data_IF_000623766995
#
_entry.id   IF_000623766995
#
_cell.length_a   1.000
_cell.length_b   1.000
_cell.length_c   1.000
_cell.angle_alpha   90.00
_cell.angle_beta   90.00
_cell.angle_gamma   90.00
#
_symmetry.space_group_name_H-M   'P 1'
#
loop_
_entity.id
_entity.type
_entity.pdbx_description
1 polymer ?
#
# COMPACT_ATOMS: atom_id res chain seq x y z
N UNK A 1 21.28 50.40 26.30
CA UNK A 1 20.50 50.05 25.67
C UNK A 1 21.03 48.80 24.56
N UNK A 2 20.71 47.84 25.09
CA UNK A 2 21.62 46.77 24.52
C UNK A 2 21.22 45.68 23.81
N UNK A 3 20.73 45.35 22.52
CA UNK A 3 20.21 44.54 21.70
C UNK A 3 20.50 43.25 21.64
N UNK A 4 19.90 42.37 22.09
CA UNK A 4 19.48 41.03 21.91
C UNK A 4 19.38 40.47 20.64
N UNK A 5 20.69 39.93 19.95
CA UNK A 5 21.14 39.00 18.59
C UNK A 5 21.01 37.47 19.10
N UNK A 6 19.55 36.54 18.78
CA UNK A 6 20.31 35.26 18.77
C UNK A 6 20.08 34.86 17.39
N UNK A 7 21.26 34.05 17.35
CA UNK A 7 21.67 33.25 16.15
C UNK A 7 21.46 32.17 16.50
N UNK A 8 20.50 31.99 14.84
CA UNK A 8 20.53 30.78 14.41
C UNK A 8 19.73 29.21 14.71
N UNK A 9 18.19 29.39 14.63
CA UNK A 9 17.63 27.86 14.44
C UNK A 9 17.70 27.55 12.89
N UNK A 10 18.14 26.53 12.99
CA UNK A 10 18.71 25.83 12.09
C UNK A 10 16.99 24.89 11.66
N UNK A 11 16.39 25.76 10.61
CA UNK A 11 15.18 25.08 10.62
C UNK A 11 15.55 24.29 9.36
N UNK A 12 14.85 22.96 9.95
CA UNK A 12 15.49 21.76 9.15
C UNK A 12 14.31 21.84 8.29
N UNK A 13 14.62 21.50 7.50
CA UNK A 13 13.69 21.79 6.03
C UNK A 13 12.70 20.12 6.25
N UNK A 14 11.32 20.41 6.01
CA UNK A 14 10.56 19.31 6.07
C UNK A 14 10.93 18.35 5.07
N UNK A 15 11.42 17.52 5.00
CA UNK A 15 11.67 16.03 3.40
C UNK A 15 10.14 16.18 3.37
N UNK A 16 9.96 16.26 2.19
CA UNK A 16 8.83 16.05 1.60
C UNK A 16 8.32 14.91 1.34
N UNK A 17 7.64 14.46 1.42
CA UNK A 17 6.60 13.03 1.67
C UNK A 17 7.34 12.57 -0.22
N UNK A 18 8.07 11.23 -0.03
CA UNK A 18 8.41 10.45 -0.92
C UNK A 18 6.57 10.39 -1.90
N UNK A 19 6.67 10.62 -3.22
CA UNK A 19 5.38 10.36 -4.01
C UNK A 19 4.84 8.89 -3.93
N UNK A 20 3.53 8.71 -3.78
CA UNK A 20 3.41 7.24 -4.20
C UNK A 20 3.62 6.20 -4.03
N UNK A 21 4.73 5.68 -2.82
CA UNK A 21 4.81 3.79 -2.96
C UNK A 21 3.35 3.06 -2.99
N UNK A 22 3.11 2.90 -3.96
CA UNK A 22 1.86 1.51 -4.22
C UNK A 22 2.25 0.55 -2.89
N UNK A 23 0.98 0.00 -2.81
CA UNK A 23 0.98 -1.53 -1.84
C UNK A 23 2.22 -1.65 -1.80
N UNK A 24 2.94 -1.41 -0.86
CA UNK A 24 4.17 -2.12 -0.08
C UNK A 24 3.85 -3.56 0.33
N UNK A 25 4.15 -4.11 -0.64
CA UNK A 25 3.97 -5.61 -0.20
C UNK A 25 5.82 -5.73 0.84
N UNK A 26 5.45 -5.96 2.08
CA UNK A 26 6.52 -6.70 2.61
C UNK A 26 7.64 -7.28 2.07
N UNK A 27 8.33 -7.54 1.53
CA UNK A 27 9.00 -8.91 1.63
C UNK A 27 10.00 -10.13 2.52
N UNK A 28 9.22 -9.51 3.70
CA UNK A 28 9.21 -10.40 5.10
C UNK A 28 8.46 -12.09 5.06
N UNK A 29 9.21 -12.67 3.96
CA UNK A 29 8.51 -13.70 3.90
C UNK A 29 9.31 -14.49 2.66
N UNK A 30 8.34 -15.97 1.70
CA UNK A 30 8.48 -16.62 0.76
C UNK A 30 8.46 -15.72 0.05
N UNK A 31 9.54 -16.04 -0.96
CA UNK A 31 10.17 -15.58 -2.36
C UNK A 31 8.49 -14.93 -3.06
N UNK A 32 8.66 -14.19 -4.34
CA UNK A 32 7.32 -13.91 -5.36
C UNK A 32 7.41 -15.05 -6.16
N UNK A 33 8.69 -16.02 -6.86
CA UNK A 33 8.48 -16.62 -7.75
C UNK A 33 8.04 -17.77 -7.23
N UNK A 34 8.07 -18.17 -5.86
CA UNK A 34 7.62 -19.65 -4.75
C UNK A 34 6.38 -19.10 -4.75
N UNK A 35 6.02 -17.97 -4.58
CA UNK A 35 3.99 -17.75 -4.49
C UNK A 35 3.69 -17.80 -5.41
N UNK A 36 4.29 -17.22 -6.14
CA UNK A 36 3.14 -17.63 -7.96
C UNK A 36 3.17 -19.73 -8.45
N UNK A 37 4.65 -19.99 -7.57
CA UNK A 37 4.12 -21.28 -8.08
C UNK A 37 3.44 -22.45 -6.83
N UNK A 38 3.17 -21.52 -5.52
CA UNK A 38 1.98 -22.12 -5.02
C UNK A 38 0.85 -22.19 -5.78
N UNK A 39 1.11 -20.67 -5.79
CA UNK A 39 -0.53 -20.41 -6.66
C UNK A 39 -1.06 -21.60 -7.54
N UNK A 40 -0.34 -21.73 -8.35
CA UNK A 40 -0.08 -22.42 -9.55
C UNK A 40 -0.34 -23.81 -9.08
N UNK A 41 0.10 -24.66 -8.72
CA UNK A 41 -0.24 -26.03 -8.05
C UNK A 41 -1.39 -26.08 -7.29
N UNK A 42 -1.95 -24.89 -6.73
CA UNK A 42 -3.23 -25.05 -6.05
C UNK A 42 -4.27 -24.57 -6.80
N UNK A 43 -4.33 -24.10 -8.06
CA UNK A 43 -5.36 -23.71 -9.28
C UNK A 43 -5.34 -25.33 -9.48
N UNK A 44 -4.38 -25.90 -9.99
CA UNK A 44 -3.98 -27.24 -11.23
C UNK A 44 -4.44 -28.65 -9.68
N UNK A 45 -5.67 -27.97 -8.96
CA UNK A 45 -5.86 -28.54 -7.50
C UNK A 45 -4.82 -29.78 -6.59
N UNK A 46 -3.52 -29.44 -6.80
CA UNK A 46 -2.43 -30.29 -6.19
C UNK A 46 -2.84 -30.33 -4.51
N UNK A 47 -2.01 -31.41 -3.94
CA UNK A 47 -2.52 -31.41 -2.08
C UNK A 47 -1.94 -30.53 -1.38
N UNK A 48 -1.95 -30.33 -0.87
CA UNK A 48 -1.32 -28.84 0.05
C UNK A 48 0.06 -29.54 0.67
N UNK A 49 0.28 -30.76 0.71
CA UNK A 49 1.59 -31.27 1.41
C UNK A 49 2.09 -31.89 0.72
N UNK A 50 1.88 -32.42 -0.90
CA UNK A 50 2.66 -32.67 -1.95
C UNK A 50 2.94 -31.25 -2.67
N UNK A 51 2.34 -30.22 -2.66
CA UNK A 51 2.91 -29.02 -2.94
C UNK A 51 4.18 -28.51 -1.34
N UNK A 52 3.66 -28.76 -0.50
CA UNK A 52 4.86 -28.15 0.76
C UNK A 52 6.33 -29.12 0.82
N UNK A 53 6.17 -30.49 -0.15
CA UNK A 53 7.48 -31.35 0.20
C UNK A 53 7.77 -30.89 -1.32
N UNK A 54 7.42 -30.37 -2.55
CA UNK A 54 7.65 -30.36 -3.33
C UNK A 54 9.01 -28.65 -3.56
N UNK A 55 8.35 -27.82 -2.50
CA UNK A 55 8.86 -26.51 -2.49
C UNK A 55 9.70 -26.26 -1.17
N UNK A 56 9.85 -27.31 -0.26
CA UNK A 56 10.70 -27.82 0.85
C UNK A 56 10.14 -26.56 1.45
N UNK A 57 8.50 -26.39 1.61
CA UNK A 57 8.24 -25.47 2.82
C UNK A 57 7.39 -25.98 3.80
N UNK A 58 7.20 -25.44 4.89
CA UNK A 58 5.37 -26.18 5.67
C UNK A 58 4.43 -25.65 5.03
N UNK A 59 3.43 -26.92 5.23
CA UNK A 59 2.43 -27.12 5.02
C UNK A 59 1.60 -25.81 5.42
N UNK A 60 1.88 -25.12 6.21
CA UNK A 60 1.44 -24.13 7.19
C UNK A 60 1.29 -22.50 5.89
N UNK A 61 2.79 -22.72 5.21
CA UNK A 61 2.92 -21.68 4.13
C UNK A 61 1.73 -22.17 3.48
N UNK A 62 1.72 -22.94 2.75
CA UNK A 62 0.51 -23.52 1.63
C UNK A 62 -1.03 -22.77 2.18
N UNK A 63 -1.26 -23.38 3.52
CA UNK A 63 -2.31 -23.27 3.60
C UNK A 63 -2.73 -21.59 4.30
N UNK A 64 -1.62 -20.62 4.47
CA UNK A 64 -2.07 -19.41 4.46
C UNK A 64 -2.04 -18.87 3.29
N UNK A 65 -1.36 -19.26 2.01
CA UNK A 65 -1.35 -18.78 0.64
C UNK A 65 -2.65 -19.64 0.06
N UNK A 66 -3.40 -20.41 0.60
CA UNK A 66 -4.77 -21.07 -0.13
C UNK A 66 -5.88 -19.83 1.05
N UNK A 67 -5.78 -19.59 2.00
CA UNK A 67 -6.34 -19.14 2.87
C UNK A 67 -6.48 -17.18 2.27
N UNK A 68 -5.33 -17.13 1.61
CA UNK A 68 -4.89 -15.59 1.18
C UNK A 68 -6.05 -15.66 -0.21
N UNK A 69 -5.87 -16.41 -0.66
CA UNK A 69 -6.72 -16.82 -2.01
C UNK A 69 -7.75 -16.86 -2.17
N UNK A 70 -8.77 -17.61 -0.75
CA UNK A 70 -10.14 -17.98 -0.76
C UNK A 70 -10.35 -16.13 -0.26
N UNK A 71 -9.58 -15.12 0.27
CA UNK A 71 -10.47 -13.77 1.48
C UNK A 71 -9.75 -12.92 0.29
N UNK A 72 -9.20 -13.10 -0.29
CA UNK A 72 -8.70 -11.65 -1.10
C UNK A 72 -8.72 -11.75 -2.29
N UNK A 73 -8.61 -12.94 -2.89
CA UNK A 73 -7.96 -13.13 -4.46
C UNK A 73 -6.12 -12.97 -5.04
N UNK A 74 -6.05 -13.09 -3.66
CA UNK A 74 -4.46 -12.68 -3.87
C UNK A 74 -3.72 -13.65 -3.21
N UNK A 75 -2.55 -14.21 -3.41
CA UNK A 75 -1.44 -14.53 -2.68
C UNK A 75 -0.82 -13.76 -1.86
N UNK A 76 -1.12 -12.54 -1.83
CA UNK A 76 -0.34 -11.93 -0.50
C UNK A 76 -1.69 -11.37 0.48
N UNK A 77 -1.44 -10.91 1.59
CA UNK A 77 -2.24 -10.90 2.03
C UNK A 77 -2.41 -8.94 2.10
N UNK A 78 -3.09 -8.20 1.72
CA UNK A 78 -3.51 -6.82 1.67
C UNK A 78 -2.59 -6.24 2.96
N UNK A 79 -1.69 -5.37 2.81
CA UNK A 79 -1.54 -4.89 4.28
C UNK A 79 -2.12 -3.59 4.68
N UNK A 80 -3.21 -3.23 5.64
CA UNK A 80 -4.36 -2.68 6.09
C UNK A 80 -3.14 -0.98 6.16
N UNK A 81 -1.74 -1.32 6.29
CA UNK A 81 -1.18 0.55 6.52
C UNK A 81 -0.94 1.03 4.75
N UNK A 82 -2.32 1.27 4.65
CA UNK A 82 -2.08 2.26 3.56
C UNK A 82 -1.70 3.81 5.33
N UNK A 83 -0.57 4.32 4.97
CA UNK A 83 -0.14 5.31 5.85
C UNK A 83 -1.42 6.43 5.92
N UNK A 84 -1.40 7.13 6.98
CA UNK A 84 -2.62 7.78 7.24
C UNK A 84 -2.13 9.24 6.33
N UNK A 85 -3.40 9.02 5.16
CA UNK A 85 -3.35 10.22 4.38
C UNK A 85 -2.76 11.44 4.84
N UNK A 86 -1.92 11.88 4.21
CA UNK A 86 -1.47 13.33 4.68
C UNK A 86 -2.35 14.46 4.65
N UNK A 87 -2.82 14.69 6.03
CA UNK A 87 -3.87 16.03 5.90
C UNK A 87 -3.73 16.62 5.10
N UNK A 88 -4.51 17.08 4.18
CA UNK A 88 -4.62 17.95 3.27
C UNK A 88 -4.25 19.23 3.82
N UNK A 89 -3.88 20.42 3.11
CA UNK A 89 -3.69 21.37 4.02
C UNK A 89 -4.65 22.00 3.65
N UNK A 90 -5.17 23.00 4.77
CA UNK A 90 -6.11 24.40 4.59
C UNK A 90 -6.04 25.26 3.08
N UNK A 91 -4.82 25.34 2.62
CA UNK A 91 -4.41 26.12 1.73
C UNK A 91 -4.72 25.32 0.23
N UNK A 92 -3.86 23.65 0.43
CA UNK A 92 -4.32 23.00 -0.48
C UNK A 92 -5.70 22.55 -0.97
N UNK A 93 -6.23 22.28 -0.22
CA UNK A 93 -7.93 21.97 0.14
C UNK A 93 -8.39 23.24 -0.42
N UNK A 94 -8.61 24.36 -0.50
CA UNK A 94 -9.32 25.30 -0.89
C UNK A 94 -8.93 25.46 -2.38
N UNK A 95 -7.26 25.41 -3.10
CA UNK A 95 -6.59 25.03 -4.31
C UNK A 95 -7.53 24.16 -5.16
N UNK A 96 -7.66 22.63 -4.41
CA UNK A 96 -8.27 21.78 -4.78
C UNK A 96 -9.61 21.94 -5.22
N UNK A 97 -10.16 22.34 -4.44
CA UNK A 97 -11.96 22.98 -4.29
C UNK A 97 -11.91 23.80 -5.96
N UNK A 98 -11.05 25.04 -5.62
CA UNK A 98 -11.54 25.90 -6.49
C UNK A 98 -11.13 25.02 -8.07
N UNK A 99 -10.38 24.29 -7.88
CA UNK A 99 -10.10 23.45 -9.31
C UNK A 99 -11.21 22.25 -9.35
N UNK A 100 -11.94 21.54 -8.74
CA UNK A 100 -13.05 21.11 -8.97
C UNK A 100 -13.96 21.87 -9.36
N UNK A 101 -14.22 22.92 -8.86
CA UNK A 101 -15.41 23.27 -9.15
C UNK A 101 -15.08 24.20 -10.88
N UNK A 102 -13.91 24.58 -10.96
CA UNK A 102 -13.45 24.81 -12.30
C UNK A 102 -13.62 23.78 -13.69
N UNK A 103 -13.47 22.54 -13.26
CA UNK A 103 -13.63 21.49 -13.81
C UNK A 103 -14.69 20.56 -14.05
N UNK A 104 -15.87 21.35 -13.78
CA UNK A 104 -16.90 21.07 -13.55
C UNK A 104 -17.58 19.63 -12.81
N UNK A 105 -16.71 19.14 -12.46
CA UNK A 105 -16.59 17.77 -11.81
C UNK A 105 -17.79 17.88 -9.67
N UNK A 106 -18.24 18.82 -9.90
CA UNK A 106 -19.30 19.34 -8.40
C UNK A 106 -20.84 19.09 -9.14
N UNK A 107 -21.00 19.03 -10.53
CA UNK A 107 -22.28 18.57 -11.31
C UNK A 107 -22.36 17.17 -12.36
N UNK A 108 -21.82 16.12 -11.12
CA UNK A 108 -22.37 14.41 -11.62
C UNK A 108 -23.46 14.28 -11.80
N UNK A 109 -24.75 15.02 -10.74
CA UNK A 109 -26.08 14.75 -11.08
C UNK A 109 -26.99 14.85 -12.00
N UNK A 110 -26.01 15.40 -13.08
CA UNK A 110 -27.10 15.92 -14.58
C UNK A 110 -26.63 15.19 -15.64
N UNK A 111 -25.96 13.80 -15.32
CA UNK A 111 -25.97 12.66 -16.37
C UNK A 111 -27.05 11.70 -16.77
N UNK A 112 -27.95 12.17 -17.21
CA UNK A 112 -28.78 11.79 -17.77
C UNK A 112 -28.99 10.76 -19.27
#
# INVERSE_FOLDING_TARGET
>A
MSTYQAHGVSARHPRAPSPNRGPQFVDCGLDTRTRLNLHQFLELGWHPEAIAARKSCSCHVVDNVAANLRKHGSVCQPVSRLGALARISPADGKALFKHLVRSGWLYQDEIV
#
